data_IF_387600240756
#
_entry.id   IF_387600240756
#
_cell.length_a   1.000
_cell.length_b   1.000
_cell.length_c   1.000
_cell.angle_alpha   90.00
_cell.angle_beta   90.00
_cell.angle_gamma   90.00
#
_symmetry.space_group_name_H-M   'P 1'
#
loop_
_entity.id
_entity.type
_entity.pdbx_description
1 polymer ?
#
# COMPACT_ATOMS: atom_id res chain seq x y z
N UNK A 1 -8.43 16.61 -26.58
CA UNK A 1 -9.47 16.53 -25.98
C UNK A 1 -9.47 15.68 -24.29
N UNK A 2 -8.23 14.83 -24.13
CA UNK A 2 -7.90 14.19 -23.02
C UNK A 2 -7.04 15.60 -22.05
N UNK A 3 -6.64 16.09 -22.61
CA UNK A 3 -5.85 17.14 -21.93
C UNK A 3 -6.45 18.69 -21.48
N UNK A 4 -7.68 18.55 -22.17
CA UNK A 4 -8.56 19.61 -21.42
C UNK A 4 -9.04 18.54 -20.43
N UNK A 5 -9.50 17.85 -20.29
CA UNK A 5 -10.37 16.81 -19.42
C UNK A 5 -9.35 16.81 -18.29
N UNK A 6 -8.08 16.79 -18.10
CA UNK A 6 -6.65 17.06 -17.56
C UNK A 6 -6.68 18.26 -16.60
N UNK A 7 -6.65 19.16 -17.58
CA UNK A 7 -7.27 21.19 -16.89
C UNK A 7 -8.43 20.58 -16.09
N UNK A 8 -9.38 20.38 -16.31
CA UNK A 8 -10.89 20.50 -15.85
C UNK A 8 -10.37 19.64 -14.07
N UNK A 9 -9.65 18.32 -14.31
CA UNK A 9 -9.63 17.43 -13.29
C UNK A 9 -7.97 18.25 -12.00
N UNK A 10 -7.63 19.02 -12.74
CA UNK A 10 -6.44 19.50 -11.99
C UNK A 10 -7.44 20.77 -11.11
N UNK A 11 -8.48 21.58 -11.61
CA UNK A 11 -9.25 22.30 -11.25
C UNK A 11 -9.78 21.52 -10.18
N UNK A 12 -10.37 20.66 -10.11
CA UNK A 12 -11.32 19.80 -9.08
C UNK A 12 -10.27 19.25 -8.08
N UNK A 13 -9.14 19.13 -8.33
CA UNK A 13 -8.50 18.82 -7.34
C UNK A 13 -7.76 19.74 -6.62
N UNK A 14 -7.43 21.19 -7.21
CA UNK A 14 -7.71 22.27 -6.46
C UNK A 14 -8.09 22.47 -5.45
N UNK A 15 -9.88 22.84 -6.03
CA UNK A 15 -10.72 23.03 -5.26
C UNK A 15 -10.97 22.30 -3.95
N UNK A 16 -10.76 20.94 -4.24
CA UNK A 16 -11.11 19.88 -3.19
C UNK A 16 -10.12 20.01 -1.98
N UNK A 17 -8.67 19.89 -2.60
CA UNK A 17 -7.63 20.11 -1.63
C UNK A 17 -7.59 21.40 -0.67
N UNK A 18 -8.37 22.50 -1.15
CA UNK A 18 -8.10 24.11 -0.78
C UNK A 18 -9.68 23.96 0.34
N UNK A 19 -11.02 23.38 -0.32
CA UNK A 19 -11.54 23.16 0.56
C UNK A 19 -11.62 22.23 1.67
N UNK A 20 -11.22 21.14 1.79
CA UNK A 20 -10.96 20.69 2.65
C UNK A 20 -9.81 20.66 3.70
N UNK A 21 -8.54 21.09 3.01
CA UNK A 21 -7.39 21.38 3.78
C UNK A 21 -7.62 22.53 4.64
N UNK A 22 -8.57 23.82 4.34
CA UNK A 22 -8.94 24.57 5.44
C UNK A 22 -9.91 24.24 6.30
N UNK A 23 -11.12 23.14 6.11
CA UNK A 23 -12.15 22.72 7.07
C UNK A 23 -10.99 21.76 7.68
N UNK A 24 -10.30 20.93 7.99
CA UNK A 24 -9.77 19.73 8.34
C UNK A 24 -8.18 19.68 9.30
N UNK A 25 -7.52 21.01 8.41
CA UNK A 25 -6.38 21.15 8.59
C UNK A 25 -5.48 19.88 8.56
N UNK A 26 -4.38 19.39 8.73
CA UNK A 26 -3.20 18.66 8.35
C UNK A 26 -3.90 16.90 8.75
N UNK A 27 -5.57 16.66 9.34
CA UNK A 27 -5.72 15.48 9.74
C UNK A 27 -6.79 15.61 8.33
N UNK A 28 -6.29 16.31 6.80
CA UNK A 28 -7.06 15.90 5.70
C UNK A 28 -6.24 14.69 4.85
N UNK A 29 -4.56 14.62 5.51
CA UNK A 29 -3.56 14.48 4.49
C UNK A 29 -3.25 12.79 4.92
N UNK A 30 -4.18 12.39 6.34
CA UNK A 30 -4.66 11.10 6.65
C UNK A 30 -5.71 10.66 6.89
N UNK A 31 -7.15 11.20 6.09
CA UNK A 31 -7.60 11.26 5.88
C UNK A 31 -8.25 10.26 4.79
N UNK A 32 -8.41 8.77 4.68
CA UNK A 32 -8.81 7.97 3.50
C UNK A 32 -9.39 8.18 2.84
N UNK A 33 -10.57 8.30 2.73
CA UNK A 33 -11.41 9.01 1.68
C UNK A 33 -10.77 10.27 0.69
N UNK A 34 -10.12 10.91 1.10
CA UNK A 34 -9.38 12.01 0.66
C UNK A 34 -8.31 11.81 0.17
N UNK A 35 -7.44 10.69 0.65
CA UNK A 35 -6.47 10.49 0.19
C UNK A 35 -6.61 9.94 -0.64
N UNK A 36 -7.39 8.92 -1.22
CA UNK A 36 -8.10 7.79 -1.96
C UNK A 36 -8.18 8.70 -3.55
N UNK A 37 -9.17 10.08 -2.76
CA UNK A 37 -9.78 11.12 -3.71
C UNK A 37 -8.52 11.65 -4.64
N UNK A 38 -7.84 12.00 -3.73
CA UNK A 38 -6.06 12.42 -4.05
C UNK A 38 -5.83 11.63 -5.82
N UNK A 39 -5.30 10.18 -4.73
CA UNK A 39 -4.43 9.07 -5.86
C UNK A 39 -5.19 9.16 -6.76
N UNK A 40 -6.30 8.61 -7.15
CA UNK A 40 -6.75 8.12 -8.19
C UNK A 40 -7.24 9.70 -8.71
N UNK A 41 -7.38 10.87 -8.91
CA UNK A 41 -7.72 11.72 -9.45
C UNK A 41 -6.19 12.19 -10.21
N UNK A 42 -5.26 12.41 -9.08
CA UNK A 42 -4.10 12.13 -9.63
C UNK A 42 -3.13 11.22 -10.69
N UNK A 43 -3.50 9.93 -10.47
CA UNK A 43 -3.50 9.44 -11.71
C UNK A 43 -3.69 9.24 -12.88
N UNK A 44 -5.56 9.68 -12.97
CA UNK A 44 -6.14 10.17 -13.99
C UNK A 44 -5.78 11.31 -14.81
N UNK A 45 -4.97 12.65 -14.28
CA UNK A 45 -4.67 13.94 -14.76
C UNK A 45 -3.41 13.34 -15.00
N UNK A 46 -2.78 12.50 -14.85
CA UNK A 46 -0.97 12.50 -15.07
C UNK A 46 -1.32 11.50 -16.47
N UNK A 47 -2.15 10.35 -16.48
CA UNK A 47 -2.29 9.33 -18.13
C UNK A 47 -3.22 10.09 -18.59
N UNK A 48 -3.98 11.46 -18.27
CA UNK A 48 -4.77 12.37 -19.34
C UNK A 48 -3.56 13.33 -20.17
N UNK A 49 -2.81 13.58 -19.17
CA UNK A 49 -2.05 14.19 -19.74
C UNK A 49 -1.14 13.92 -20.39
N UNK A 50 -0.89 12.44 -21.20
CA UNK A 50 -0.30 11.38 -21.75
C UNK A 50 1.51 11.81 -21.77
N UNK A 51 1.81 12.33 -20.74
CA UNK A 51 3.78 12.32 -20.13
C UNK A 51 4.59 11.57 -20.70
N UNK A 52 3.92 10.35 -21.36
CA UNK A 52 4.63 8.90 -21.89
C UNK A 52 3.93 9.09 -23.01
N UNK A 53 4.65 8.62 -23.85
CA UNK A 53 4.34 8.17 -25.41
C UNK A 53 3.78 6.78 -25.61
N UNK A 54 4.25 5.70 -24.51
CA UNK A 54 2.99 4.55 -24.16
C UNK A 54 1.67 5.29 -23.96
N UNK A 55 1.11 6.19 -24.05
CA UNK A 55 -0.10 6.35 -23.59
C UNK A 55 -0.89 6.47 -24.21
N UNK A 56 -2.25 5.74 -24.73
CA UNK A 56 -3.48 6.30 -24.68
C UNK A 56 -4.51 6.05 -24.29
N UNK A 57 -5.00 7.36 -23.42
CA UNK A 57 -6.12 8.16 -22.76
C UNK A 57 -7.28 7.60 -23.35
N UNK A 58 -8.19 6.73 -23.16
CA UNK A 58 -9.55 6.60 -23.43
C UNK A 58 -10.19 6.71 -22.45
N UNK A 59 -11.96 6.90 -23.05
CA UNK A 59 -13.32 7.34 -22.57
C UNK A 59 -13.71 6.41 -21.45
N UNK A 60 -13.40 5.14 -21.47
CA UNK A 60 -13.47 4.00 -20.94
C UNK A 60 -12.54 4.39 -19.22
N UNK A 61 -11.60 4.27 -19.43
CA UNK A 61 -10.56 4.77 -18.15
C UNK A 61 -11.02 5.68 -17.61
N UNK A 62 -11.43 6.86 -18.40
CA UNK A 62 -12.21 7.84 -17.54
C UNK A 62 -13.66 8.08 -16.81
N UNK A 63 -14.45 6.78 -17.18
CA UNK A 63 -15.58 6.61 -16.84
C UNK A 63 -15.50 5.37 -15.43
N UNK A 64 -14.44 4.95 -15.81
CA UNK A 64 -14.23 3.52 -14.68
C UNK A 64 -13.47 4.38 -13.45
N UNK A 65 -12.57 5.33 -13.65
CA UNK A 65 -11.62 6.22 -12.51
C UNK A 65 -12.79 6.99 -11.96
N UNK A 66 -13.45 7.27 -12.75
CA UNK A 66 -14.51 8.75 -12.65
C UNK A 66 -15.83 8.27 -11.85
N UNK A 67 -16.20 7.00 -11.66
CA UNK A 67 -16.58 6.17 -10.38
C UNK A 67 -15.89 6.03 -9.05
N UNK A 68 -15.04 5.80 -8.91
CA UNK A 68 -13.87 5.47 -8.13
C UNK A 68 -13.74 6.61 -7.61
N UNK A 69 -13.63 8.01 -8.01
CA UNK A 69 -13.70 9.22 -8.00
C UNK A 69 -14.83 9.99 -6.86
N UNK A 70 -15.74 9.39 -7.62
CA UNK A 70 -17.54 9.96 -6.93
C UNK A 70 -17.38 9.32 -5.90
N UNK A 71 -17.04 7.95 -5.63
CA UNK A 71 -17.09 6.97 -4.67
C UNK A 71 -16.29 7.64 -3.31
N UNK A 72 -15.25 7.55 -3.33
CA UNK A 72 -14.35 8.31 -2.37
C UNK A 72 -14.84 9.79 -1.96
N UNK A 73 -15.20 10.48 -2.62
CA UNK A 73 -15.79 12.15 -2.54
C UNK A 73 -16.82 11.76 -1.90
N UNK A 74 -17.97 10.87 -1.88
CA UNK A 74 -18.86 10.55 -0.82
C UNK A 74 -18.72 10.30 0.52
N UNK A 75 -17.46 9.40 0.12
CA UNK A 75 -17.41 8.74 0.96
C UNK A 75 -16.70 9.84 2.44
N UNK A 76 -15.76 10.26 1.58
CA UNK A 76 -14.78 12.12 2.41
C UNK A 76 -15.87 12.67 3.01
N UNK A 77 -17.13 13.27 2.55
CA UNK A 77 -18.18 13.58 2.85
C UNK A 77 -19.13 12.87 4.00
N UNK A 78 -19.24 11.86 3.57
CA UNK A 78 -19.79 11.03 5.03
C UNK A 78 -19.43 10.88 6.59
N UNK A 79 -17.88 10.57 5.99
CA UNK A 79 -16.92 10.17 7.41
C UNK A 79 -15.72 10.49 6.79
N UNK A 80 -14.84 11.17 8.13
CA UNK A 80 -13.68 11.37 8.26
C UNK A 80 -13.44 11.34 9.60
N UNK A 81 -11.55 11.54 10.07
CA UNK A 81 -10.90 11.48 11.19
C UNK A 81 -10.43 12.79 11.18
N UNK A 82 -10.99 13.51 12.29
CA UNK A 82 -10.73 15.13 13.05
C UNK A 82 -9.09 14.92 13.31
N UNK A 83 -9.11 15.87 13.66
CA UNK A 83 -7.61 15.73 15.36
C UNK A 83 -8.23 15.26 16.28
N UNK A 84 -9.16 16.10 16.92
CA UNK A 84 -9.99 15.26 18.42
C UNK A 84 -10.01 13.50 18.22
N UNK A 85 -10.63 12.82 17.35
CA UNK A 85 -10.23 11.37 17.01
C UNK A 85 -9.15 11.16 17.73
N UNK A 86 -7.68 11.54 16.58
CA UNK A 86 -6.38 11.39 16.97
C UNK A 86 -6.04 11.63 18.28
N UNK A 87 -6.39 12.94 18.69
CA UNK A 87 -5.64 12.94 20.33
C UNK A 87 -6.24 12.09 20.98
N UNK A 88 -7.74 11.68 20.86
CA UNK A 88 -8.54 10.56 21.92
C UNK A 88 -7.56 9.08 21.90
N UNK A 89 -6.97 8.73 20.66
CA UNK A 89 -6.45 7.46 20.56
C UNK A 89 -5.06 7.65 21.66
N UNK A 90 -4.23 8.86 21.41
CA UNK A 90 -3.06 9.07 21.94
C UNK A 90 -3.00 9.35 23.44
N UNK A 91 -4.21 9.65 24.13
CA UNK A 91 -4.37 9.85 25.27
C UNK A 91 -4.52 8.16 26.17
N UNK A 92 -5.10 7.68 25.42
CA UNK A 92 -5.16 6.35 25.76
C UNK A 92 -3.97 5.68 25.65
N UNK A 93 -2.68 5.96 25.37
CA UNK A 93 -1.45 5.48 25.01
C UNK A 93 -0.31 5.49 26.31
N UNK A 94 -1.16 4.93 27.39
CA UNK A 94 -0.27 4.52 28.50
C UNK A 94 0.10 3.43 29.10
N UNK A 95 -0.42 2.64 28.57
CA UNK A 95 -0.47 1.27 29.67
C UNK A 95 0.92 0.30 29.47
N UNK A 96 1.73 0.46 30.10
CA UNK A 96 3.10 -0.57 30.33
C UNK A 96 2.94 -2.00 30.09
N UNK A 97 1.70 -2.78 29.82
CA UNK A 97 0.91 -4.28 29.48
C UNK A 97 1.21 -3.82 28.44
N UNK A 98 0.40 -2.93 27.18
CA UNK A 98 0.64 -2.93 26.23
C UNK A 98 2.16 -2.58 25.36
N UNK A 99 3.03 -2.64 26.14
CA UNK A 99 4.47 -2.31 25.26
C UNK A 99 4.41 -3.92 25.96
N UNK A 100 4.41 -4.26 26.76
CA UNK A 100 4.94 -5.69 27.12
C UNK A 100 4.81 -6.64 25.66
N UNK A 101 3.50 -6.90 25.53
CA UNK A 101 2.71 -7.71 24.88
C UNK A 101 3.27 -7.28 23.60
N UNK A 102 2.86 -6.22 22.97
CA UNK A 102 3.08 -5.95 21.44
C UNK A 102 4.65 -6.08 21.41
N UNK A 103 5.49 -6.15 22.13
CA UNK A 103 6.90 -6.41 22.14
C UNK A 103 7.31 -7.32 22.16
N UNK A 104 7.25 -8.17 23.06
CA UNK A 104 7.42 -10.01 22.81
C UNK A 104 7.14 -10.40 21.56
N UNK A 105 5.57 -10.18 21.05
CA UNK A 105 4.87 -10.29 19.60
C UNK A 105 6.03 -9.86 18.71
N UNK A 106 6.34 -8.62 18.72
CA UNK A 106 7.21 -8.75 17.43
C UNK A 106 8.39 -8.93 17.58
N UNK A 107 9.34 -9.37 18.54
CA UNK A 107 10.64 -10.00 19.06
C UNK A 107 10.53 -11.47 18.02
N UNK A 108 9.52 -11.94 19.06
CA UNK A 108 9.59 -13.91 18.14
C UNK A 108 9.17 -13.61 17.03
N UNK A 109 8.17 -12.61 15.83
CA UNK A 109 8.27 -12.38 15.02
C UNK A 109 9.06 -11.97 14.46
N UNK A 110 10.02 -11.18 14.42
CA UNK A 110 11.69 -11.37 14.48
C UNK A 110 12.45 -12.19 14.20
N UNK A 111 12.27 -12.78 15.24
CA UNK A 111 13.54 -14.31 15.02
C UNK A 111 13.46 -15.09 14.11
N UNK A 112 11.59 -15.35 14.03
CA UNK A 112 11.38 -16.57 13.05
C UNK A 112 11.82 -16.02 11.50
N UNK A 113 11.73 -14.65 11.56
CA UNK A 113 11.74 -14.32 10.08
C UNK A 113 13.10 -13.92 9.85
N UNK A 114 13.80 -13.74 10.62
CA UNK A 114 15.20 -13.52 10.69
C UNK A 114 16.62 -14.84 10.70
N UNK A 115 15.66 -16.10 10.96
CA UNK A 115 16.20 -17.16 11.20
C UNK A 115 15.81 -17.54 9.52
N UNK A 116 14.51 -17.28 9.07
CA UNK A 116 13.80 -18.02 7.91
C UNK A 116 14.60 -17.48 6.49
N UNK A 117 15.15 -15.66 6.93
CA UNK A 117 15.90 -15.13 5.70
C UNK A 117 17.16 -15.86 5.48
N UNK A 118 17.54 -15.69 6.96
CA UNK A 118 18.72 -16.56 6.83
C UNK A 118 18.71 -18.07 5.90
N UNK A 119 18.18 -18.60 6.00
CA UNK A 119 17.92 -20.10 5.55
C UNK A 119 18.09 -19.82 4.23
N UNK A 120 17.47 -18.77 3.64
CA UNK A 120 16.96 -18.44 2.02
C UNK A 120 18.20 -17.85 1.45
N UNK A 121 18.59 -17.23 2.22
CA UNK A 121 20.33 -16.70 1.72
C UNK A 121 21.24 -17.47 1.45
N UNK A 122 21.43 -18.62 2.97
CA UNK A 122 22.30 -19.78 2.28
C UNK A 122 21.80 -20.41 1.62
N UNK A 123 20.91 -20.61 0.48
CA UNK A 123 20.36 -21.48 0.12
C UNK A 123 20.62 -21.06 -1.36
N UNK A 124 20.17 -19.82 -1.57
CA UNK A 124 19.85 -19.00 -2.86
C UNK A 124 21.47 -17.80 -3.39
N UNK A 125 21.73 -17.58 -2.11
CA UNK A 125 22.92 -16.70 -2.15
C UNK A 125 21.86 -15.24 -2.07
N UNK A 126 23.02 -14.23 -1.95
CA UNK A 126 22.39 -13.10 -1.47
C UNK A 126 22.64 -12.12 -3.26
N UNK A 127 20.92 -11.55 -3.73
CA UNK A 127 20.58 -11.39 -4.99
C UNK A 127 21.55 -9.75 -5.05
N UNK A 128 21.45 -9.19 -3.76
CA UNK A 128 22.17 -7.39 -3.87
C UNK A 128 23.91 -7.78 -4.16
N UNK A 129 24.27 -8.93 -4.24
CA UNK A 129 25.48 -9.15 -4.83
C UNK A 129 25.49 -9.36 -5.94
N UNK A 130 24.66 -10.22 -6.89
CA UNK A 130 24.38 -10.40 -8.12
C UNK A 130 24.73 -9.61 -8.71
N UNK A 131 24.90 -9.07 -10.43
CA UNK A 131 24.93 -8.28 -11.30
C UNK A 131 24.04 -7.75 -12.02
N UNK A 132 23.13 -8.67 -12.47
CA UNK A 132 21.45 -8.55 -12.79
C UNK A 132 21.22 -8.81 -11.40
N UNK A 133 20.28 -7.69 -11.25
CA UNK A 133 19.05 -7.50 -10.09
C UNK A 133 17.98 -7.04 -10.64
N UNK A 134 17.42 -7.56 -11.60
CA UNK A 134 15.91 -7.62 -11.75
C UNK A 134 15.15 -8.50 -10.97
N UNK A 135 15.56 -9.45 -10.97
CA UNK A 135 14.84 -10.63 -9.70
C UNK A 135 15.14 -9.97 -8.56
N UNK A 136 13.90 -10.49 -7.64
CA UNK A 136 14.07 -9.90 -6.59
C UNK A 136 14.62 -11.86 -5.45
N UNK A 137 15.41 -11.29 -4.23
CA UNK A 137 15.49 -12.06 -3.45
C UNK A 137 14.93 -13.07 -3.59
N UNK A 138 15.10 -14.42 -4.03
CA UNK A 138 14.92 -15.66 -4.08
C UNK A 138 14.44 -16.67 -2.66
N UNK A 139 12.99 -16.73 -2.53
CA UNK A 139 12.46 -16.85 -1.37
C UNK A 139 11.46 -17.76 -2.00
N UNK A 140 11.72 -19.24 -1.11
CA UNK A 140 10.62 -20.17 -0.85
C UNK A 140 9.39 -19.45 -0.58
N UNK A 141 8.07 -20.16 -1.17
CA UNK A 141 6.90 -19.38 -1.44
C UNK A 141 6.11 -19.58 -0.21
N UNK A 142 6.32 -19.90 1.13
CA UNK A 142 5.95 -19.62 2.52
C UNK A 142 6.76 -18.81 2.84
N UNK A 143 8.26 -19.05 2.64
CA UNK A 143 9.02 -17.91 3.46
C UNK A 143 8.90 -16.51 3.12
N UNK A 144 8.33 -16.45 1.78
CA UNK A 144 7.53 -15.11 1.68
C UNK A 144 6.72 -14.51 2.66
N UNK A 145 6.36 -14.89 2.62
CA UNK A 145 5.09 -14.70 4.17
C UNK A 145 5.55 -13.84 5.45
N UNK A 146 6.56 -14.63 5.89
CA UNK A 146 7.24 -14.81 6.83
C UNK A 146 7.88 -13.88 6.88
N UNK A 147 8.60 -13.63 6.13
CA UNK A 147 9.94 -12.67 5.82
C UNK A 147 9.36 -10.85 5.87
N UNK A 148 8.20 -11.08 5.39
CA UNK A 148 7.37 -9.87 5.18
C UNK A 148 6.59 -9.77 6.05
N UNK A 149 6.34 -10.40 7.34
CA UNK A 149 6.14 -9.89 8.55
C UNK A 149 6.61 -8.79 9.43
N UNK A 150 7.77 -8.79 8.97
CA UNK A 150 8.91 -7.82 9.46
C UNK A 150 8.51 -6.44 9.37
N UNK A 151 7.25 -6.24 8.34
CA UNK A 151 6.48 -4.61 8.24
C UNK A 151 5.84 -4.42 9.37
N UNK A 152 5.50 -5.59 9.87
CA UNK A 152 4.25 -5.48 10.75
C UNK A 152 5.18 -5.31 12.24
N UNK A 153 6.64 -6.01 12.07
CA UNK A 153 7.45 -5.73 13.40
C UNK A 153 7.97 -4.59 13.46
N UNK A 154 8.74 -3.85 12.29
CA UNK A 154 9.13 -2.28 11.72
C UNK A 154 7.76 -1.93 12.51
N UNK A 155 6.78 -1.58 12.19
CA UNK A 155 5.53 -0.61 12.77
C UNK A 155 5.59 -0.25 14.08
N UNK A 156 5.39 -2.22 14.66
CA UNK A 156 5.36 -2.09 16.19
C UNK A 156 6.72 -0.99 16.99
N UNK A 157 7.37 -1.82 16.17
CA UNK A 157 8.74 -1.29 17.16
C UNK A 157 8.96 0.08 16.91
N UNK A 158 8.46 0.52 15.64
CA UNK A 158 8.81 2.54 15.77
C UNK A 158 8.17 3.12 16.44
N UNK A 159 6.51 2.35 16.67
CA UNK A 159 6.02 3.10 17.82
C UNK A 159 6.42 2.92 18.89
N UNK A 160 6.62 1.55 19.52
CA UNK A 160 7.36 1.45 21.22
C UNK A 160 8.46 2.29 20.97
N UNK A 161 9.06 2.69 20.29
CA UNK A 161 10.44 3.23 19.93
C UNK A 161 10.15 4.59 20.12
N UNK A 162 9.41 5.11 19.64
CA UNK A 162 9.19 6.72 19.62
C UNK A 162 8.26 6.85 20.92
N UNK A 163 7.84 5.99 21.77
CA UNK A 163 7.04 6.46 22.65
C UNK A 163 8.11 6.68 23.92
N UNK A 164 8.50 5.29 24.10
CA UNK A 164 9.11 4.68 24.91
C UNK A 164 10.84 4.68 25.05
N UNK A 165 11.12 5.08 24.55
CA UNK A 165 12.90 5.62 23.54
C UNK A 165 13.93 3.77 24.33
N UNK A 166 13.53 2.87 24.16
CA UNK A 166 14.09 1.60 24.53
C UNK A 166 15.10 1.67 23.03
N UNK A 167 16.17 1.34 23.38
CA UNK A 167 17.19 1.15 22.63
C UNK A 167 17.03 -0.43 21.75
N UNK A 168 16.32 -1.08 22.37
CA UNK A 168 16.03 -2.44 22.06
C UNK A 168 15.20 -2.68 21.01
N UNK A 169 14.32 -1.43 21.22
CA UNK A 169 12.88 -1.80 20.31
C UNK A 169 13.86 -0.98 18.88
N UNK A 170 14.52 -0.49 19.03
CA UNK A 170 15.88 0.51 17.90
C UNK A 170 16.24 -0.51 17.14
N UNK A 171 17.19 -1.50 17.71
CA UNK A 171 17.55 -2.52 16.92
C UNK A 171 16.90 -3.51 16.53
N UNK A 172 16.15 -3.86 16.97
CA UNK A 172 14.51 -4.15 16.10
C UNK A 172 14.19 -4.12 15.23
N UNK A 173 14.35 -2.78 15.29
CA UNK A 173 13.50 -2.04 13.66
C UNK A 173 14.87 -2.20 12.88
N UNK A 174 15.73 -1.34 13.52
CA UNK A 174 17.07 -1.60 12.36
C UNK A 174 16.92 -2.63 11.32
N UNK A 175 17.14 -3.88 12.40
CA UNK A 175 17.33 -4.75 11.61
C UNK A 175 16.30 -5.73 10.69
N UNK A 176 15.15 -5.20 10.97
CA UNK A 176 14.03 -5.83 10.17
C UNK A 176 14.22 -5.00 9.24
N UNK A 177 14.59 -3.16 8.99
CA UNK A 177 14.26 -2.43 7.64
C UNK A 177 15.40 -3.28 6.69
N UNK A 178 16.88 -3.71 7.84
CA UNK A 178 17.80 -4.11 6.65
C UNK A 178 17.66 -5.40 6.24
N UNK A 179 16.74 -6.57 6.97
CA UNK A 179 16.49 -8.03 6.14
C UNK A 179 15.95 -7.23 4.89
N UNK A 180 14.78 -6.60 4.88
CA UNK A 180 13.69 -6.37 4.28
C UNK A 180 13.92 -5.41 2.95
N UNK A 181 15.31 -4.37 3.11
CA UNK A 181 15.95 -3.67 2.02
C UNK A 181 16.94 -5.02 1.34
N UNK A 182 17.73 -6.38 2.34
CA UNK A 182 18.08 -7.02 1.51
C UNK A 182 17.57 -8.15 0.66
N UNK A 183 15.76 -7.98 0.94
CA UNK A 183 15.50 -8.87 -0.15
C UNK A 183 15.16 -8.01 -1.76
N UNK A 184 15.81 -6.31 -1.95
CA UNK A 184 15.33 -5.96 -3.17
C UNK A 184 13.97 -5.87 -3.23
N UNK A 185 13.05 -5.93 -2.27
CA UNK A 185 11.72 -6.34 -3.01
C UNK A 185 11.19 -4.28 -2.27
N UNK A 186 10.85 -3.36 -3.37
CA UNK A 186 10.46 -2.30 -3.07
C UNK A 186 8.91 -2.34 -2.09
N UNK A 187 8.23 -3.19 -2.62
CA UNK A 187 6.84 -3.00 -1.94
C UNK A 187 6.59 -2.88 -0.33
N UNK A 188 7.38 -3.80 0.77
CA UNK A 188 7.41 -3.56 1.75
C UNK A 188 7.86 -2.37 2.49
N UNK A 189 9.07 -1.94 2.14
CA UNK A 189 10.20 -0.92 2.69
C UNK A 189 9.43 0.60 1.94
N UNK A 190 8.44 0.62 0.72
CA UNK A 190 7.41 1.49 0.76
C UNK A 190 5.77 1.34 1.61
N UNK A 191 5.53 0.36 2.34
CA UNK A 191 4.43 0.11 2.99
C UNK A 191 4.73 0.48 4.42
N UNK A 192 6.39 -0.06 4.94
CA UNK A 192 6.60 0.85 6.01
C UNK A 192 6.75 2.53 6.14
N UNK A 193 7.40 3.20 4.83
CA UNK A 193 7.49 4.65 4.80
C UNK A 193 6.04 5.30 5.14
N UNK A 194 5.09 4.42 4.04
CA UNK A 194 3.63 5.10 4.52
C UNK A 194 3.04 4.79 5.50
N UNK A 195 3.60 3.57 6.58
CA UNK A 195 2.88 3.42 7.46
C UNK A 195 3.17 4.58 8.46
N UNK A 196 4.65 4.37 8.74
CA UNK A 196 5.35 5.39 9.70
C UNK A 196 5.15 6.42 9.17
N UNK A 197 5.16 7.34 8.55
CA UNK A 197 4.71 8.56 7.71
C UNK A 197 3.61 9.06 8.64
N UNK A 198 2.36 8.28 8.18
CA UNK A 198 0.96 8.54 9.01
C UNK A 198 1.22 8.47 10.11
N UNK A 199 1.64 7.60 10.74
CA UNK A 199 1.92 7.32 12.23
C UNK A 199 2.68 9.36 12.71
N UNK A 200 3.36 9.29 11.96
CA UNK A 200 4.57 10.91 12.10
C UNK A 200 3.14 11.63 11.77
N UNK A 201 2.74 12.09 11.29
CA UNK A 201 1.01 13.04 11.19
C UNK A 201 0.56 12.90 11.81
N UNK A 202 -0.15 11.65 12.59
CA UNK A 202 -0.89 11.49 13.71
C UNK A 202 0.07 12.09 15.10
N UNK A 203 1.26 11.70 15.19
CA UNK A 203 1.88 11.89 16.29
C UNK A 203 1.81 13.54 16.44
N UNK A 204 2.32 14.28 14.98
CA UNK A 204 2.37 16.13 15.27
C UNK A 204 1.15 16.31 15.13
N UNK A 205 0.15 15.71 15.03
CA UNK A 205 -1.42 16.39 15.14
C UNK A 205 -1.50 16.10 16.84
N UNK A 206 -1.36 15.56 17.55
CA UNK A 206 -1.45 15.26 18.59
C UNK A 206 -0.39 16.37 19.93
N UNK A 207 1.03 16.40 19.56
CA UNK A 207 1.42 17.39 20.21
C UNK A 207 1.57 19.09 19.50
N UNK A 208 1.18 19.13 18.57
CA UNK A 208 1.39 20.58 17.71
C UNK A 208 0.68 21.50 18.80
N UNK A 209 -0.31 21.52 19.24
CA UNK A 209 -0.57 22.87 20.45
C UNK A 209 0.74 22.99 21.30
N UNK A 210 1.35 22.10 21.62
CA UNK A 210 2.61 22.31 22.45
C UNK A 210 3.73 23.21 21.32
N UNK A 211 3.95 22.88 20.74
CA UNK A 211 4.59 23.22 20.25
C UNK A 211 4.76 24.50 19.72
N UNK A 212 6.02 25.36 19.53
CA UNK A 212 5.86 26.83 19.13
C UNK A 212 5.44 27.18 17.71
N UNK A 213 5.25 28.24 16.83
CA UNK A 213 5.50 28.73 15.32
C UNK A 213 6.39 28.23 14.67
N UNK A 214 7.76 28.65 15.27
CA UNK A 214 9.09 27.94 14.68
C UNK A 214 9.34 26.35 14.66
N UNK A 215 8.98 25.69 15.56
CA UNK A 215 8.90 24.46 15.85
C UNK A 215 8.12 23.38 14.96
N UNK A 216 6.31 24.38 14.67
CA UNK A 216 5.78 23.81 13.63
C UNK A 216 6.05 23.70 12.77
N UNK A 217 7.00 25.23 12.08
CA UNK A 217 7.40 25.44 10.32
C UNK A 217 8.41 24.26 10.31
N UNK A 218 9.27 24.00 10.96
CA UNK A 218 10.17 23.12 11.10
C UNK A 218 9.45 21.45 11.01
N UNK A 219 8.92 21.38 12.13
CA UNK A 219 8.08 19.88 11.58
C UNK A 219 7.00 20.16 10.21
N UNK A 220 7.08 20.59 9.85
CA UNK A 220 5.93 20.69 8.30
C UNK A 220 7.10 20.65 7.06
N UNK A 221 8.34 21.65 7.55
CA UNK A 221 9.66 21.09 6.78
C UNK A 221 9.73 19.47 6.48
N UNK A 222 9.97 19.26 7.58
CA UNK A 222 9.95 18.07 7.99
C UNK A 222 9.56 16.84 7.44
N UNK A 223 8.18 17.05 7.32
CA UNK A 223 7.17 16.14 6.76
C UNK A 223 7.31 16.40 5.43
N UNK A 224 7.59 17.56 4.77
CA UNK A 224 7.85 17.91 3.25
C UNK A 224 8.98 17.02 2.80
N UNK A 225 10.01 17.37 3.65
CA UNK A 225 11.37 16.53 2.78
C UNK A 225 11.04 14.93 3.39
N UNK A 226 10.84 14.22 4.27
CA UNK A 226 10.20 13.48 4.20
C UNK A 226 9.25 12.45 2.60
N UNK A 227 8.93 13.46 2.08
CA UNK A 227 8.18 13.05 0.72
C UNK A 227 8.84 12.79 -0.53
N UNK A 228 9.70 14.27 -0.30
CA UNK A 228 11.46 13.99 -1.27
C UNK A 228 12.08 12.95 -1.54
N UNK A 229 12.69 12.77 0.14
CA UNK A 229 13.73 11.40 0.55
C UNK A 229 13.29 10.19 0.18
N UNK A 230 11.23 9.86 0.02
CA UNK A 230 10.90 9.03 -0.34
C UNK A 230 10.94 8.40 -1.96
N UNK A 231 10.98 9.70 -2.97
CA UNK A 231 10.94 9.76 -4.44
C UNK A 231 12.15 9.59 -4.72
N UNK A 232 13.16 10.27 -3.86
CA UNK A 232 14.52 9.94 -4.62
C UNK A 232 14.79 8.15 -4.03
N UNK A 233 14.31 7.74 -2.69
CA UNK A 233 14.92 6.62 -2.51
C UNK A 233 14.01 5.62 -3.58
N UNK A 234 12.93 5.70 -3.66
CA UNK A 234 11.81 4.95 -4.68
C UNK A 234 12.82 5.04 -6.58
N UNK A 235 13.40 6.11 -6.53
CA UNK A 235 13.95 6.31 -7.91
C UNK A 235 15.67 5.21 -7.86
N UNK A 236 16.09 5.47 -6.61
CA UNK A 236 17.73 4.82 -6.68
C UNK A 236 17.88 3.42 -6.60
N UNK A 237 16.08 2.87 -5.67
CA UNK A 237 16.27 0.78 -5.96
C UNK A 237 15.43 0.93 -7.48
N UNK A 238 14.11 2.23 -8.03
CA UNK A 238 14.60 2.15 -9.26
C UNK A 238 15.20 1.55 -10.43
N UNK A 239 16.43 2.62 -10.29
CA UNK A 239 17.66 2.29 -11.13
C UNK A 239 18.17 1.39 -10.57
N UNK A 240 19.02 0.67 -9.73
CA UNK A 240 20.13 -0.30 -9.78
C UNK A 240 18.99 -1.28 -10.12
N UNK A 241 17.81 -1.75 -9.84
CA UNK A 241 17.17 -3.03 -10.50
C UNK A 241 17.23 -3.07 -11.53
N UNK A 242 16.92 -2.14 -12.17
CA UNK A 242 17.04 -1.93 -13.87
C UNK A 242 17.78 -1.57 -14.93
N UNK A 243 19.17 -1.09 -14.09
CA UNK A 243 20.17 -0.52 -14.70
C UNK A 243 20.91 -1.79 -15.64
N UNK A 244 21.07 -3.15 -15.61
CA UNK A 244 21.23 -4.37 -16.36
C UNK A 244 20.09 -4.41 -17.37
N UNK A 245 19.24 -4.45 -17.08
CA UNK A 245 18.17 -4.10 -18.22
C UNK A 245 18.25 -3.21 -19.31
N UNK A 246 18.30 -2.22 -18.89
CA UNK A 246 18.30 -0.86 -19.83
C UNK A 246 19.61 -0.89 -20.26
N UNK A 247 20.99 -1.32 -19.64
CA UNK A 247 22.01 -1.56 -20.49
C UNK A 247 22.72 -2.63 -21.71
N UNK A 248 21.95 -3.21 -21.27
CA UNK A 248 22.27 -5.20 -21.91
C UNK A 248 21.15 -5.43 -22.60
N UNK A 249 20.04 -5.33 -22.33
CA UNK A 249 18.54 -5.90 -22.77
C UNK A 249 17.98 -4.82 -23.47
N UNK A 250 18.00 -3.86 -22.93
CA UNK A 250 17.08 -2.90 -24.03
C UNK A 250 17.89 -1.84 -24.70
N UNK A 251 19.30 -1.54 -24.77
CA UNK A 251 19.96 -0.74 -25.01
C UNK A 251 19.79 0.83 -24.92
N UNK A 252 19.18 1.09 -24.05
CA UNK A 252 18.82 2.54 -24.08
C UNK A 252 18.82 3.18 -22.49
N UNK A 253 18.09 4.53 -22.22
CA UNK A 253 18.12 4.94 -21.26
C UNK A 253 16.45 5.10 -20.56
N UNK A 254 16.64 5.36 -19.20
CA UNK A 254 14.93 5.23 -18.72
C UNK A 254 14.05 6.18 -18.80
N UNK A 255 14.27 7.03 -19.49
CA UNK A 255 13.59 8.21 -20.21
C UNK A 255 13.09 7.86 -21.34
N UNK A 256 13.98 7.25 -22.86
CA UNK A 256 13.65 7.02 -23.56
C UNK A 256 12.75 5.32 -23.66
N UNK A 257 12.93 4.70 -22.88
CA UNK A 257 12.64 3.34 -22.70
C UNK A 257 10.88 3.74 -22.52
N UNK A 258 10.71 4.97 -22.04
CA UNK A 258 9.51 5.18 -21.49
C UNK A 258 8.30 6.20 -21.99
N UNK A 259 9.05 6.22 -22.95
CA UNK A 259 9.25 8.03 -24.24
C UNK A 259 9.10 8.75 -22.81
N UNK A 260 9.63 9.16 -22.28
CA UNK A 260 9.47 10.47 -20.91
C UNK A 260 10.61 11.42 -21.24
N UNK A 261 9.97 12.45 -20.80
CA UNK A 261 11.36 13.59 -21.26
C UNK A 261 12.65 13.80 -20.11
N UNK A 262 13.68 13.71 -20.62
CA UNK A 262 14.96 13.74 -19.63
C UNK A 262 15.05 14.58 -18.93
N UNK A 263 14.33 16.02 -18.75
CA UNK A 263 14.72 16.63 -17.82
C UNK A 263 13.71 16.00 -16.61
N UNK A 264 13.09 15.12 -16.79
CA UNK A 264 12.61 14.77 -15.50
C UNK A 264 13.19 13.62 -14.53
N UNK A 265 13.07 13.86 -13.16
CA UNK A 265 14.04 12.85 -11.93
C UNK A 265 13.35 11.93 -12.33
N UNK A 266 14.35 10.84 -11.93
CA UNK A 266 14.22 9.46 -12.18
C UNK A 266 13.53 8.96 -11.48
N UNK A 267 13.07 9.27 -9.77
CA UNK A 267 12.06 9.15 -9.05
C UNK A 267 10.82 9.71 -9.00
N UNK A 268 10.54 10.77 -9.95
CA UNK A 268 9.04 11.61 -10.38
C UNK A 268 9.39 10.26 -11.68
N UNK A 269 9.67 9.90 -12.48
CA UNK A 269 9.98 9.28 -13.65
C UNK A 269 9.21 7.47 -12.93
N UNK A 270 9.71 7.41 -12.01
CA UNK A 270 9.44 5.94 -11.45
C UNK A 270 8.12 5.55 -10.95
N UNK A 271 7.53 6.70 -10.32
CA UNK A 271 6.34 7.35 -9.44
C UNK A 271 4.88 7.02 -10.32
N UNK A 272 5.75 8.16 -11.36
CA UNK A 272 4.45 8.43 -12.42
C UNK A 272 4.27 7.02 -13.18
N UNK A 273 5.37 6.25 -13.90
CA UNK A 273 4.85 4.97 -14.68
C UNK A 273 3.89 4.08 -13.37
N UNK A 274 4.48 3.99 -12.32
CA UNK A 274 3.65 2.81 -11.16
C UNK A 274 2.54 3.81 -11.34
N UNK A 275 2.13 4.94 -11.17
CA UNK A 275 0.33 5.37 -11.30
C UNK A 275 -0.20 5.25 -12.27
N UNK A 276 0.62 5.71 -13.85
CA UNK A 276 -0.05 5.41 -14.80
C UNK A 276 -0.62 4.63 -15.49
N UNK A 277 1.17 3.39 -15.53
CA UNK A 277 0.95 2.28 -16.27
C UNK A 277 -0.18 1.39 -16.24
N UNK A 278 -0.56 1.00 -14.50
CA UNK A 278 -1.82 0.33 -14.55
C UNK A 278 -2.79 0.64 -15.42
N UNK A 279 -3.24 1.93 -15.34
CA UNK A 279 -4.73 2.53 -16.22
C UNK A 279 -4.15 2.20 -17.30
N UNK A 280 -3.25 2.44 -18.06
CA UNK A 280 -3.02 2.28 -19.83
C UNK A 280 -3.30 0.43 -20.10
N UNK A 281 -2.45 -0.26 -18.75
CA UNK A 281 -2.80 -1.65 -18.89
C UNK A 281 -4.39 -2.02 -18.88
N UNK A 282 -5.18 -1.30 -17.99
CA UNK A 282 -6.55 -1.43 -17.85
C UNK A 282 -7.28 -1.05 -19.02
N UNK A 283 -7.10 -0.03 -19.75
CA UNK A 283 -7.43 0.37 -21.22
C UNK A 283 -7.44 -0.82 -22.10
N UNK A 284 -6.03 -0.70 -22.61
CA UNK A 284 -6.12 -2.18 -23.29
C UNK A 284 -6.83 -3.35 -23.02
N UNK A 285 -6.44 -3.62 -22.02
CA UNK A 285 -7.23 -5.29 -21.31
C UNK A 285 -8.84 -5.08 -21.72
N UNK A 286 -9.28 -4.17 -21.04
CA UNK A 286 -10.89 -4.13 -21.54
C UNK A 286 -11.28 -3.73 -22.76
N UNK A 287 -10.49 -3.30 -23.62
CA UNK A 287 -10.79 -3.01 -25.02
C UNK A 287 -10.59 -3.68 -26.19
N UNK A 288 -8.93 -4.69 -25.72
CA UNK A 288 -8.69 -5.67 -26.83
C UNK A 288 -8.59 -6.94 -26.72
N UNK A 289 -8.78 -7.06 -25.58
CA UNK A 289 -9.07 -8.87 -24.84
C UNK A 289 -10.06 -9.34 -24.03
N UNK A 290 -10.64 -11.05 -24.69
CA UNK A 290 -11.98 -11.13 -24.42
C UNK A 290 -11.70 -12.46 -23.57
N UNK A 291 -11.98 -12.27 -21.98
CA UNK A 291 -11.74 -13.60 -21.02
C UNK A 291 -12.84 -14.00 -20.45
N UNK A 292 -12.81 -15.15 -20.02
CA UNK A 292 -14.20 -15.75 -19.45
C UNK A 292 -14.01 -15.55 -18.04
N UNK A 293 -15.53 -15.34 -17.99
CA UNK A 293 -15.77 -14.92 -16.39
C UNK A 293 -15.02 -16.23 -15.12
N UNK A 294 -14.87 -15.42 -14.29
CA UNK A 294 -13.47 -16.29 -12.88
C UNK A 294 -15.12 -15.97 -11.68
N UNK A 295 -16.02 -15.96 -11.91
CA UNK A 295 -17.06 -15.78 -11.03
C UNK A 295 -16.48 -15.58 -9.24
N UNK A 296 -16.01 -14.11 -8.66
CA UNK A 296 -15.40 -13.80 -7.78
C UNK A 296 -14.05 -14.67 -6.95
N UNK A 297 -13.55 -15.70 -8.06
CA UNK A 297 -12.65 -16.17 -8.16
C UNK A 297 -11.04 -15.13 -8.02
N UNK A 298 -10.74 -14.76 -8.33
CA UNK A 298 -9.45 -13.55 -8.49
C UNK A 298 -9.86 -12.99 -7.07
N UNK A 299 -11.04 -12.45 -5.89
CA UNK A 299 -11.15 -11.83 -5.24
C UNK A 299 -10.60 -13.12 -4.08
N UNK A 300 -11.46 -14.44 -4.32
CA UNK A 300 -11.98 -15.15 -3.19
C UNK A 300 -10.63 -16.34 -3.38
N UNK A 301 -9.85 -15.99 -4.46
CA UNK A 301 -8.87 -17.35 -4.54
C UNK A 301 -8.30 -18.23 -3.57
N UNK A 302 -7.36 -17.66 -2.06
CA UNK A 302 -7.32 -18.04 -1.32
C UNK A 302 -8.22 -19.28 -0.84
N UNK A 303 -9.10 -19.13 -0.19
CA UNK A 303 -10.66 -19.43 0.28
C UNK A 303 -10.85 -20.80 -0.82
N UNK A 304 -11.26 -20.18 -1.60
CA UNK A 304 -11.82 -21.36 -2.58
C UNK A 304 -10.93 -22.34 -3.24
N UNK A 305 -9.69 -21.99 -3.73
CA UNK A 305 -8.40 -23.27 -3.15
C UNK A 305 -8.48 -24.12 -2.30
N UNK A 306 -8.11 -23.65 -0.86
CA UNK A 306 -8.46 -24.07 0.38
C UNK A 306 -9.60 -24.75 0.39
N UNK A 307 -11.00 -24.21 0.10
CA UNK A 307 -11.91 -25.76 -0.02
C UNK A 307 -11.93 -26.53 -0.86
N UNK A 308 -11.63 -25.92 -2.12
CA UNK A 308 -11.47 -27.14 -3.31
C UNK A 308 -10.20 -28.43 -2.58
N UNK A 309 -9.26 -28.09 -2.19
CA UNK A 309 -8.46 -28.74 -1.75
C UNK A 309 -8.73 -29.65 -0.55
N UNK A 310 -9.63 -28.86 0.06
CA UNK A 310 -10.43 -29.95 1.50
C UNK A 310 -11.45 -30.96 1.13
N UNK A 311 -11.98 -30.47 -0.02
CA UNK A 311 -13.23 -31.46 -0.55
C UNK A 311 -12.35 -32.44 -1.70
N UNK A 312 -11.64 -32.63 -1.75
CA UNK A 312 -10.28 -33.10 -2.97
C UNK A 312 -10.23 -32.89 -4.23
N UNK A 313 -11.44 -31.68 -4.35
CA UNK A 313 -11.10 -31.17 -5.96
C UNK A 313 -10.47 -30.18 -6.37
N UNK A 314 -8.91 -30.30 -5.72
CA UNK A 314 -7.96 -29.45 -5.90
C UNK A 314 -7.39 -29.35 -7.66
N UNK A 315 -7.49 -30.75 -7.89
CA UNK A 315 -6.97 -30.62 -9.30
C UNK A 315 -8.15 -30.32 -10.25
N UNK A 316 -9.31 -30.78 -10.47
CA UNK A 316 -9.97 -30.16 -10.96
C UNK A 316 -10.60 -28.26 -10.94
N UNK A 317 -10.18 -27.92 -9.43
CA UNK A 317 -9.96 -26.20 -9.78
C UNK A 317 -9.28 -25.73 -10.43
N UNK A 318 -8.05 -26.70 -10.40
CA UNK A 318 -6.61 -26.03 -11.12
C UNK A 318 -6.79 -26.19 -12.46
N UNK A 319 -7.43 -27.32 -13.39
CA UNK A 319 -7.98 -27.54 -14.23
C UNK A 319 -8.93 -26.12 -14.53
N UNK A 320 -9.98 -26.14 -14.25
CA UNK A 320 -10.42 -25.36 -14.23
C UNK A 320 -9.95 -23.95 -14.71
N UNK A 321 -9.59 -23.29 -13.67
CA UNK A 321 -8.53 -22.17 -13.65
C UNK A 321 -7.36 -21.81 -14.98
N UNK A 322 -7.00 -22.85 -15.21
CA UNK A 322 -6.36 -22.78 -16.40
C UNK A 322 -6.69 -22.66 -18.06
N UNK A 323 -8.41 -22.94 -17.78
CA UNK A 323 -9.35 -22.83 -18.92
C UNK A 323 -10.18 -21.17 -18.88
N UNK A 324 -9.79 -20.57 -18.08
CA UNK A 324 -10.32 -19.24 -18.15
C UNK A 324 -9.64 -17.92 -18.83
N UNK A 325 -8.06 -18.29 -18.87
CA UNK A 325 -7.46 -17.52 -19.63
C UNK A 325 -7.62 -15.81 -18.87
N UNK A 326 -6.24 -15.28 -18.68
CA UNK A 326 -6.50 -14.61 -17.68
C UNK A 326 -5.63 -13.03 -18.46
N UNK A 327 -6.16 -11.18 -18.18
CA UNK A 327 -5.50 -10.55 -18.73
C UNK A 327 -4.37 -10.29 -18.91
N UNK A 328 -3.55 -10.47 -19.66
CA UNK A 328 -2.28 -9.75 -19.73
C UNK A 328 -2.35 -8.48 -19.82
N UNK A 329 -1.08 -7.78 -18.97
CA UNK A 329 -0.49 -6.24 -19.19
C UNK A 329 -0.17 -5.98 -20.30
N UNK A 330 -0.86 -5.17 -20.90
CA UNK A 330 -0.15 -4.43 -22.22
C UNK A 330 1.44 -3.96 -22.24
N UNK A 331 1.72 -3.36 -21.44
CA UNK A 331 3.30 -2.97 -21.39
C UNK A 331 3.98 -3.48 -20.72
N UNK A 332 3.68 -4.94 -19.88
CA UNK A 332 4.30 -5.92 -20.20
C UNK A 332 5.40 -6.47 -21.50
N UNK A 333 4.63 -6.09 -23.01
CA UNK A 333 5.54 -6.90 -24.04
C UNK A 333 6.17 -5.69 -23.95
N UNK A 334 5.61 -4.69 -24.43
CA UNK A 334 5.96 -3.28 -24.73
C UNK A 334 7.73 -2.66 -24.24
N UNK A 335 7.14 -2.93 -22.65
CA UNK A 335 8.40 -1.99 -21.77
C UNK A 335 8.89 -2.56 -20.29
N UNK A 336 8.32 -4.12 -20.09
CA UNK A 336 9.13 -4.66 -19.20
C UNK A 336 7.73 -3.94 -17.89
N UNK A 337 6.34 -3.38 -17.94
CA UNK A 337 5.64 -2.82 -17.39
C UNK A 337 4.71 -3.61 -16.62
N UNK A 338 4.50 -4.94 -15.57
CA UNK A 338 3.67 -5.75 -15.60
C UNK A 338 2.72 -5.18 -14.58
N UNK A 339 2.79 -4.03 -14.18
CA UNK A 339 2.11 -3.08 -13.18
C UNK A 339 0.66 -3.86 -13.64
N UNK A 340 -0.30 -4.63 -13.19
CA UNK A 340 -1.45 -4.65 -13.56
C UNK A 340 -2.78 -3.75 -12.42
N UNK A 341 -3.78 -3.51 -12.70
CA UNK A 341 -4.83 -2.92 -11.79
C UNK A 341 -5.62 -4.01 -11.22
N UNK A 342 -6.27 -3.78 -10.21
CA UNK A 342 -7.59 -4.91 -10.01
C UNK A 342 -8.22 -4.64 -11.02
N UNK A 343 -8.80 -3.99 -11.66
CA UNK A 343 -10.16 -3.53 -12.48
C UNK A 343 -10.11 -4.27 -13.33
N UNK A 344 -9.39 -4.93 -14.26
CA UNK A 344 -9.39 -6.02 -15.04
C UNK A 344 -9.67 -7.76 -14.36
N UNK A 345 -9.09 -7.51 -13.30
CA UNK A 345 -9.53 -8.73 -12.40
C UNK A 345 -11.27 -8.71 -12.06
N UNK A 346 -11.53 -7.43 -11.92
CA UNK A 346 -12.94 -6.99 -10.94
C UNK A 346 -13.45 -7.33 -12.19
N UNK A 347 -13.36 -6.94 -13.28
CA UNK A 347 -14.12 -7.18 -14.58
C UNK A 347 -14.02 -8.53 -15.23
N UNK A 348 -12.78 -9.62 -15.08
CA UNK A 348 -13.27 -11.10 -15.43
C UNK A 348 -14.15 -11.90 -13.98
N UNK A 349 -14.39 -11.37 -13.19
CA UNK A 349 -15.19 -11.57 -11.97
C UNK A 349 -16.71 -11.76 -12.22
N UNK A 350 -17.19 -10.43 -12.63
CA UNK A 350 -18.34 -10.37 -12.96
C UNK A 350 -19.02 -9.31 -13.86
N UNK A 351 -18.29 -8.96 -15.06
CA UNK A 351 -18.07 -7.49 -15.65
C UNK A 351 -18.44 -6.42 -14.13
N UNK A 352 -19.33 -5.68 -15.27
CA UNK A 352 -19.39 -4.16 -14.32
C UNK A 352 -19.78 -4.22 -12.94
N UNK A 353 -20.50 -5.74 -12.81
CA UNK A 353 -20.82 -5.33 -11.43
C UNK A 353 -19.67 -6.07 -10.54
N UNK A 354 -18.95 -7.22 -11.00
CA UNK A 354 -17.29 -7.52 -10.26
C UNK A 354 -16.63 -6.14 -9.70
N UNK A 355 -16.71 -5.25 -10.85
CA UNK A 355 -16.07 -3.93 -9.99
C UNK A 355 -16.68 -3.35 -8.91
N UNK A 356 -18.24 -2.89 -9.55
CA UNK A 356 -18.80 -2.57 -8.41
C UNK A 356 -18.74 -2.89 -7.28
N UNK A 357 -18.90 -4.41 -7.02
CA UNK A 357 -18.33 -5.27 -5.86
C UNK A 357 -16.89 -4.69 -4.86
N UNK A 358 -15.82 -5.05 -5.71
CA UNK A 358 -14.13 -4.68 -5.14
C UNK A 358 -14.37 -3.13 -4.87
N UNK A 359 -15.19 -2.32 -5.51
CA UNK A 359 -15.33 -0.77 -5.14
C UNK A 359 -15.70 -0.67 -3.55
N UNK A 360 -17.39 -1.42 -3.89
CA UNK A 360 -17.82 -1.91 -2.60
C UNK A 360 -17.00 -2.12 -1.53
N UNK A 361 -16.65 -3.25 -1.12
CA UNK A 361 -15.31 -3.81 -0.74
C UNK A 361 -14.48 -2.50 -0.04
N UNK A 362 -13.64 -1.95 -1.15
CA UNK A 362 -12.67 -0.71 -0.44
C UNK A 362 -13.42 0.45 0.36
N UNK A 363 -14.51 0.60 -0.04
CA UNK A 363 -15.49 1.39 0.72
C UNK A 363 -15.55 1.00 1.98
N UNK A 364 -16.09 -0.23 2.36
CA UNK A 364 -16.57 -0.86 3.09
C UNK A 364 -14.87 -1.28 4.21
N UNK A 365 -13.97 -1.02 3.74
CA UNK A 365 -12.75 -1.13 4.60
C UNK A 365 -12.20 0.22 4.81
N UNK A 366 -12.52 1.12 4.08
CA UNK A 366 -12.12 2.92 4.60
C UNK A 366 -12.74 2.88 5.72
N UNK A 367 -14.47 2.71 5.67
CA UNK A 367 -15.21 3.18 6.28
C UNK A 367 -15.15 2.44 7.95
N UNK A 368 -14.51 1.21 7.95
CA UNK A 368 -14.47 0.45 9.03
C UNK A 368 -13.04 0.79 9.67
N UNK A 369 -12.47 1.07 9.00
CA UNK A 369 -10.75 1.59 9.39
C UNK A 369 -10.77 2.71 10.16
N UNK A 370 -12.01 3.60 9.62
CA UNK A 370 -12.11 5.50 10.38
C UNK A 370 -12.98 5.22 11.27
N UNK A 371 -14.22 4.46 11.65
CA UNK A 371 -14.98 3.66 13.06
C UNK A 371 -13.70 3.33 13.87
N UNK A 372 -13.12 2.30 13.55
CA UNK A 372 -11.89 1.85 14.53
C UNK A 372 -11.28 2.98 15.49
N UNK A 373 -10.80 4.54 14.63
CA UNK A 373 -9.70 5.25 15.16
C UNK A 373 -10.94 5.77 16.12
N UNK A 374 -12.27 6.25 15.54
CA UNK A 374 -13.43 7.28 16.22
C UNK A 374 -13.55 6.38 17.38
N UNK A 375 -14.05 4.86 17.35
CA UNK A 375 -14.38 4.24 18.34
C UNK A 375 -13.97 4.35 20.02
N UNK A 376 -14.81 4.78 21.27
CA UNK A 376 -14.05 4.36 22.41
C UNK A 376 -14.37 2.71 22.49
N UNK A 377 -14.56 1.98 21.37
CA UNK A 377 -14.63 1.04 22.04
C UNK A 377 -12.94 0.23 22.71
N UNK A 378 -13.13 -0.72 23.57
CA UNK A 378 -12.00 -1.07 24.29
C UNK A 378 -10.86 -1.96 23.35
N UNK A 379 -10.62 -1.10 22.26
CA UNK A 379 -9.56 -1.38 21.41
C UNK A 379 -8.38 -0.67 21.45
N UNK A 380 -7.28 -1.81 22.06
CA UNK A 380 -5.45 -0.37 22.14
C UNK A 380 -5.39 0.51 21.09
N UNK A 381 -4.81 1.13 21.82
CA UNK A 381 -4.44 2.76 20.84
C UNK A 381 -3.28 1.98 20.01
N UNK A 382 -2.46 0.74 20.37
CA UNK A 382 -1.23 0.52 19.03
C UNK A 382 -2.45 -0.42 18.12
N UNK A 383 -3.11 -1.25 18.70
CA UNK A 383 -4.49 -1.45 17.28
C UNK A 383 -4.50 -0.81 16.92
N UNK A 384 -5.36 -0.06 17.22
CA UNK A 384 -6.54 1.20 16.78
C UNK A 384 -5.15 1.98 15.61
N UNK A 385 -4.30 2.73 15.46
CA UNK A 385 -3.06 3.21 14.93
C UNK A 385 -2.78 2.26 13.60
N UNK A 386 -2.23 0.64 14.19
CA UNK A 386 -1.77 0.04 13.03
C UNK A 386 -3.15 -0.93 12.05
N UNK A 387 -4.29 -0.70 12.60
CA UNK A 387 -5.05 -1.02 11.23
C UNK A 387 -5.26 -0.13 10.88
N UNK A 388 -5.31 0.87 11.21
CA UNK A 388 -5.78 2.38 10.48
C UNK A 388 -4.47 2.27 9.13
N UNK A 389 -3.29 2.58 9.66
CA UNK A 389 -2.01 2.74 8.57
C UNK A 389 -2.22 1.84 8.03
N UNK A 390 -1.87 0.37 8.38
CA UNK A 390 -1.95 -0.70 7.80
C UNK A 390 -3.57 -0.38 6.37
N UNK A 391 -4.30 0.47 6.96
CA UNK A 391 -5.61 0.14 5.93
C UNK A 391 -4.98 1.18 4.51
N UNK A 392 -5.03 2.05 5.14
CA UNK A 392 -4.58 3.50 4.57
C UNK A 392 -3.28 3.09 3.29
N UNK A 393 -2.36 2.49 4.00
CA UNK A 393 -1.71 1.86 3.12
C UNK A 393 -2.05 0.47 1.91
N UNK A 394 -2.58 -0.44 2.13
CA UNK A 394 -3.44 -1.04 1.55
C UNK A 394 -4.66 0.01 0.28
N UNK A 395 -5.37 1.09 0.61
CA UNK A 395 -5.58 1.45 -0.09
C UNK A 395 -4.91 2.36 -1.14
N UNK A 396 -3.81 3.57 -0.55
CA UNK A 396 -2.69 3.65 -1.55
C UNK A 396 -2.12 3.11 -2.51
N UNK A 397 -2.33 1.67 -2.04
CA UNK A 397 -1.88 0.36 -3.54
C UNK A 397 -2.94 0.21 -4.19
N UNK A 398 -4.28 0.57 -3.74
CA UNK A 398 -5.60 0.19 -4.92
C UNK A 398 -5.62 0.07 -6.35
N UNK A 399 -4.24 1.52 -6.99
CA UNK A 399 -4.05 1.49 -8.03
C UNK A 399 -3.69 0.07 -8.81
N UNK A 400 -3.32 -0.55 -8.13
CA UNK A 400 -2.96 -2.60 -8.77
C UNK A 400 -3.51 -3.49 -8.30
N UNK A 401 -3.63 -4.28 -9.01
CA UNK A 401 -4.03 -5.65 -8.80
C UNK A 401 -3.16 -6.11 -7.06
N UNK A 402 -2.36 -5.95 -6.83
CA UNK A 402 -1.78 -6.41 -5.54
C UNK A 402 -2.36 -5.91 -4.30
N UNK A 403 -3.06 -5.34 -4.39
CA UNK A 403 -3.81 -4.68 -3.44
C UNK A 403 -4.68 -5.32 -2.11
N UNK A 404 -5.83 -6.57 -2.82
CA UNK A 404 -6.58 -7.39 -2.18
C UNK A 404 -5.55 -8.71 -2.17
N UNK A 405 -4.48 -9.14 -3.14
CA UNK A 405 -3.71 -10.37 -2.76
C UNK A 405 -2.84 -10.04 -1.75
N UNK A 406 -2.07 -8.67 -1.18
CA UNK A 406 -1.28 -9.09 -0.17
C UNK A 406 -1.89 -9.59 1.22
N UNK A 407 -2.15 -10.89 0.91
CA UNK A 407 -2.46 -11.78 1.97
C UNK A 407 -1.64 -11.43 3.48
N UNK A 408 -0.78 -10.89 3.38
CA UNK A 408 -0.21 -10.35 4.47
C UNK A 408 -0.45 -9.70 5.45
N UNK A 409 -1.13 -8.18 4.78
CA UNK A 409 -1.61 -6.99 5.38
C UNK A 409 -2.94 -7.93 5.96
N UNK A 410 -3.64 -8.32 5.68
CA UNK A 410 -4.42 -9.42 5.70
C UNK A 410 -4.66 -10.22 7.30
N UNK A 411 -3.21 -10.89 6.94
CA UNK A 411 -2.59 -11.71 8.20
C UNK A 411 -1.99 -10.37 9.04
N UNK A 412 -1.45 -9.78 8.92
CA UNK A 412 -0.88 -8.36 10.11
C UNK A 412 -2.26 -7.96 10.92
N UNK A 413 -3.33 -7.72 9.78
CA UNK A 413 -4.76 -7.71 10.39
C UNK A 413 -5.28 -8.08 11.43
N UNK A 414 -5.25 -9.40 10.62
CA UNK A 414 -6.01 -10.59 11.31
C UNK A 414 -5.52 -10.91 12.61
N UNK A 415 -3.55 -10.88 12.97
CA UNK A 415 -3.01 -10.94 14.07
C UNK A 415 -3.29 -9.85 14.76
N UNK A 416 -3.22 -8.27 14.79
CA UNK A 416 -3.67 -7.49 15.35
C UNK A 416 -4.85 -7.73 16.17
N UNK A 417 -5.74 -8.22 15.28
CA UNK A 417 -7.18 -8.56 16.00
C UNK A 417 -7.26 -9.59 17.04
N UNK A 418 -6.21 -10.91 16.90
CA UNK A 418 -6.14 -11.74 17.76
C UNK A 418 -5.37 -11.45 18.78
N UNK A 419 -4.14 -10.27 18.41
CA UNK A 419 -3.40 -9.93 19.98
C UNK A 419 -4.48 -9.21 20.85
N UNK A 420 -4.84 -8.38 20.18
CA UNK A 420 -6.27 -7.36 21.15
C UNK A 420 -7.44 -8.67 21.41
N UNK A 421 -7.61 -9.58 21.42
CA UNK A 421 -8.70 -10.45 22.10
C UNK A 421 -8.05 -11.26 22.72
N UNK A 422 -6.82 -11.70 22.19
CA UNK A 422 -6.11 -12.36 23.58
C UNK A 422 -5.82 -11.49 24.93
N UNK A 423 -5.80 -10.08 24.46
CA UNK A 423 -5.14 -8.88 25.55
C UNK A 423 -6.71 -8.85 26.37
N UNK A 424 -7.86 -9.14 26.30
CA UNK A 424 -9.11 -8.62 27.15
C UNK A 424 -9.26 -9.86 28.06
N UNK A 425 -9.09 -11.02 26.93
CA UNK A 425 -9.34 -12.39 27.95
C UNK A 425 -8.80 -12.39 29.17
N UNK A 426 -6.82 -11.91 28.63
CA UNK A 426 -5.81 -12.08 30.22
C UNK A 426 -6.23 -10.78 30.75
N UNK A 427 -6.71 -9.56 31.01
CA UNK A 427 -7.39 -8.88 31.88
C UNK A 427 -8.23 -8.95 32.70
N UNK A 428 -9.33 -9.78 32.28
CA UNK A 428 -10.83 -10.50 32.48
C UNK A 428 -10.58 -11.66 33.73
N UNK A 429 -9.65 -12.15 33.30
CA UNK A 429 -9.15 -12.96 34.40
C UNK A 429 -8.60 -12.87 35.10
N UNK A 430 -8.15 -11.60 35.70
CA UNK A 430 -7.33 -11.35 36.62
C UNK A 430 -7.92 -10.68 38.05
N UNK A 431 -9.59 -9.95 37.41
CA UNK A 431 -10.21 -9.50 38.08
C UNK A 431 -11.44 -10.54 38.56
N UNK A 432 -11.07 -11.37 38.30
CA UNK A 432 -12.00 -13.02 39.17
C UNK A 432 -10.83 -13.17 39.21
#
# INVERSE_FOLDING_TARGET
>A
MYEVLAIIQILILVAFVVNFGRKQGISFLVDQGKVMFILWITALILYNLKISTLYNPNIQINIVVGAILITFFILSKKISVGEDDIKLVFNNFTDRKQYKIYSRIADLIFIIASLVFIYNAYKYGLEILEANKVDKQQVDHYAAYIIYMLVLVSEIKYILFRRFKNIKDFLVLFGSILILFLTLNRGPITFLFITIGIYEVFNFINIKSKLTKKQRGVTYGLLGSLVAVFIWFFGYIGNIRMEYAFEKVYKTNLWKHYGVNEMIPSGLVWIFLYLTSPLENVAFSLENQVVNLTYFNNLLYPFIKFGATILGKGEEYKAWMLTRATYIPHLEKVSGLNAASFIPDAFQDFGVFGFLVYLAIYLLIAYVSIKVIKSKREITSITKILIYTNTLSLLLWSVFTNSFRISILIINIMLLLCIEFGYKKWTQWRIK
#
